data_IF_028274069209
#
_entry.id   IF_028274069209
#
_cell.length_a   1.000
_cell.length_b   1.000
_cell.length_c   1.000
_cell.angle_alpha   90.00
_cell.angle_beta   90.00
_cell.angle_gamma   90.00
#
_symmetry.space_group_name_H-M   'P 1'
#
loop_
_entity.id
_entity.type
_entity.pdbx_description
1 polymer ?
#
# COMPACT_ATOMS: atom_id res chain seq x y z
N UNK A 1 -35.97 -29.17 -48.48
CA UNK A 1 -34.86 -28.18 -48.58
C UNK A 1 -35.46 -26.67 -48.36
N UNK A 2 -36.44 -25.84 -48.57
CA UNK A 2 -36.99 -24.42 -47.68
C UNK A 2 -37.34 -24.58 -46.51
N UNK A 3 -37.76 -25.38 -46.01
CA UNK A 3 -37.97 -25.66 -44.71
C UNK A 3 -36.47 -25.61 -43.56
N UNK A 4 -35.44 -26.31 -44.20
CA UNK A 4 -34.38 -26.31 -43.65
C UNK A 4 -33.35 -24.56 -43.31
N UNK A 5 -33.71 -24.44 -44.94
CA UNK A 5 -33.20 -23.17 -44.91
C UNK A 5 -33.68 -22.22 -43.82
N UNK A 6 -35.51 -22.14 -43.93
CA UNK A 6 -36.02 -21.49 -43.26
C UNK A 6 -35.33 -21.34 -41.70
N UNK A 7 -35.08 -22.68 -40.99
CA UNK A 7 -34.48 -22.87 -39.81
C UNK A 7 -33.65 -22.52 -39.66
N UNK A 8 -32.51 -22.29 -40.47
CA UNK A 8 -31.20 -22.29 -40.23
C UNK A 8 -30.74 -20.46 -40.37
N UNK A 9 -32.05 -19.93 -41.19
CA UNK A 9 -31.61 -18.38 -41.39
C UNK A 9 -32.51 -17.92 -39.61
N UNK A 10 -33.44 -18.84 -39.20
CA UNK A 10 -33.64 -18.69 -37.88
C UNK A 10 -32.88 -18.63 -36.96
N UNK A 11 -32.21 -19.60 -36.72
CA UNK A 11 -31.06 -20.41 -35.70
C UNK A 11 -30.06 -18.88 -36.04
N UNK A 12 -29.21 -18.87 -37.51
CA UNK A 12 -28.59 -17.27 -37.28
C UNK A 12 -28.91 -16.35 -37.09
N UNK A 13 -30.38 -15.37 -36.89
CA UNK A 13 -30.61 -14.47 -36.70
C UNK A 13 -30.97 -14.66 -34.76
N UNK A 14 -30.93 -15.84 -34.63
CA UNK A 14 -31.04 -16.22 -33.35
C UNK A 14 -29.36 -15.96 -32.66
N UNK A 15 -28.52 -16.35 -33.10
CA UNK A 15 -26.90 -16.36 -32.67
C UNK A 15 -26.67 -14.80 -32.85
N UNK A 16 -26.65 -14.63 -33.86
CA UNK A 16 -26.46 -12.47 -34.03
C UNK A 16 -27.05 -11.82 -32.72
N UNK A 17 -28.66 -12.39 -32.23
CA UNK A 17 -29.07 -11.57 -31.41
C UNK A 17 -28.55 -11.87 -30.15
N UNK A 18 -27.53 -13.38 -29.88
CA UNK A 18 -27.02 -13.57 -28.64
C UNK A 18 -25.77 -12.75 -28.66
N UNK A 19 -24.87 -12.96 -29.94
CA UNK A 19 -23.60 -12.13 -29.90
C UNK A 19 -23.49 -10.65 -30.08
N UNK A 20 -24.94 -9.96 -30.04
CA UNK A 20 -25.19 -8.54 -30.26
C UNK A 20 -25.32 -8.00 -28.81
N UNK A 21 -26.38 -9.12 -28.50
CA UNK A 21 -27.59 -8.75 -26.68
C UNK A 21 -26.15 -8.72 -25.65
N UNK A 22 -25.79 -9.67 -25.88
CA UNK A 22 -24.17 -9.81 -24.80
C UNK A 22 -23.18 -9.05 -25.02
N UNK A 23 -23.09 -8.58 -26.19
CA UNK A 23 -21.72 -7.13 -26.70
C UNK A 23 -22.40 -5.56 -26.38
N UNK A 24 -24.17 -5.74 -26.49
CA UNK A 24 -24.56 -3.87 -26.02
C UNK A 24 -25.14 -3.86 -25.07
N UNK A 25 -25.12 -5.09 -23.64
CA UNK A 25 -24.93 -4.79 -22.37
C UNK A 25 -23.63 -4.25 -21.60
N UNK A 26 -22.89 -4.48 -21.97
CA UNK A 26 -21.29 -3.90 -21.12
C UNK A 26 -20.48 -2.78 -21.11
N UNK A 27 -21.74 -2.09 -21.59
CA UNK A 27 -21.69 -0.54 -21.58
C UNK A 27 -21.49 0.10 -20.12
N UNK A 28 -21.99 -0.99 -18.93
CA UNK A 28 -22.48 0.29 -17.62
C UNK A 28 -22.04 -0.67 -16.65
N UNK A 29 -20.97 -1.44 -16.38
CA UNK A 29 -20.76 -2.27 -15.80
C UNK A 29 -18.99 -2.69 -14.66
N UNK A 30 -18.26 -1.88 -16.01
CA UNK A 30 -16.79 -1.47 -15.96
C UNK A 30 -16.42 0.00 -15.22
N UNK A 31 -17.56 0.71 -15.06
CA UNK A 31 -17.07 2.64 -14.37
C UNK A 31 -16.58 1.91 -13.26
N UNK A 32 -15.48 2.69 -12.63
CA UNK A 32 -14.96 2.19 -11.05
C UNK A 32 -15.76 2.79 -10.58
N UNK A 33 -16.77 2.66 -9.37
CA UNK A 33 -17.73 3.08 -8.59
C UNK A 33 -17.11 4.22 -8.36
N UNK A 34 -17.19 5.69 -8.40
CA UNK A 34 -17.14 6.29 -7.45
C UNK A 34 -17.68 7.34 -6.28
N UNK A 35 -17.75 6.60 -5.11
CA UNK A 35 -18.80 7.19 -3.96
C UNK A 35 -17.96 8.47 -3.23
N UNK A 36 -18.55 9.59 -2.62
CA UNK A 36 -17.81 10.57 -2.39
C UNK A 36 -17.69 9.61 -1.18
N UNK A 37 -16.84 9.64 -0.45
CA UNK A 37 -15.80 9.50 0.88
C UNK A 37 -16.53 10.00 2.06
N UNK A 38 -17.01 10.04 2.92
CA UNK A 38 -17.57 10.55 4.68
C UNK A 38 -16.12 11.15 4.88
N UNK A 39 -15.82 12.34 5.66
CA UNK A 39 -14.94 12.79 5.93
C UNK A 39 -14.54 11.81 7.45
N UNK A 40 -13.42 11.14 7.18
CA UNK A 40 -12.76 10.20 8.06
C UNK A 40 -11.64 11.43 9.18
N UNK A 41 -11.89 11.07 10.21
CA UNK A 41 -11.44 12.25 11.08
C UNK A 41 -10.14 10.97 11.59
N UNK A 42 -8.65 11.01 12.31
CA UNK A 42 -8.04 10.09 12.59
C UNK A 42 -7.84 10.48 14.18
N UNK A 43 -7.80 9.45 15.20
CA UNK A 43 -7.69 10.03 16.80
C UNK A 43 -6.40 9.86 17.09
N UNK A 44 -5.28 10.58 17.80
CA UNK A 44 -4.10 9.77 18.75
C UNK A 44 -3.83 8.66 18.66
N UNK A 45 -3.37 8.17 18.78
CA UNK A 45 -2.48 6.59 19.31
C UNK A 45 -3.22 6.39 20.70
N UNK A 46 -3.56 5.11 21.04
CA UNK A 46 -3.76 4.59 22.10
C UNK A 46 -3.22 4.27 23.11
N UNK A 47 -3.24 4.19 24.20
CA UNK A 47 -2.39 3.45 25.49
C UNK A 47 -2.01 1.88 25.24
N UNK A 48 -1.19 1.62 24.55
CA UNK A 48 -0.61 0.21 24.43
C UNK A 48 -0.38 -0.18 25.69
N UNK A 49 -1.37 -1.49 26.00
CA UNK A 49 -0.97 -1.90 27.48
C UNK A 49 -0.32 -3.22 27.34
N UNK A 50 0.77 -3.44 26.97
CA UNK A 50 1.36 -4.93 26.73
C UNK A 50 1.72 -5.44 27.85
N UNK A 51 0.93 -6.40 28.35
CA UNK A 51 1.14 -7.06 29.30
C UNK A 51 2.35 -7.87 29.52
N UNK A 52 3.41 -7.30 30.85
CA UNK A 52 4.64 -8.01 31.16
C UNK A 52 4.71 -9.40 30.90
N UNK A 53 5.88 -9.48 30.27
CA UNK A 53 6.26 -11.41 29.86
C UNK A 53 7.14 -11.54 31.15
N UNK A 54 6.82 -12.21 32.36
CA UNK A 54 7.65 -12.20 33.75
C UNK A 54 8.97 -13.69 33.37
N UNK A 55 9.62 -14.00 33.77
CA UNK A 55 10.45 -15.04 33.79
C UNK A 55 10.31 -15.65 35.18
N UNK A 56 9.69 -16.59 35.00
CA UNK A 56 9.49 -17.50 36.64
C UNK A 56 10.97 -17.81 37.33
N UNK A 57 11.96 -18.21 35.87
CA UNK A 57 13.11 -18.32 37.07
C UNK A 57 13.60 -16.97 38.10
N UNK A 58 13.61 -15.89 37.32
CA UNK A 58 14.22 -14.39 37.95
C UNK A 58 13.07 -14.06 39.24
N UNK A 59 11.88 -14.40 39.17
CA UNK A 59 10.90 -14.35 40.26
C UNK A 59 10.72 -15.51 41.62
N UNK A 60 11.53 -16.76 41.08
CA UNK A 60 12.07 -17.87 41.51
C UNK A 60 13.26 -17.17 43.15
N UNK A 61 14.20 -16.51 42.10
CA UNK A 61 15.69 -16.22 42.64
C UNK A 61 15.32 -14.79 43.42
N UNK A 62 14.27 -14.08 43.13
CA UNK A 62 13.71 -12.92 43.86
C UNK A 62 13.42 -13.36 45.18
N UNK A 63 12.69 -14.39 45.13
CA UNK A 63 11.83 -14.80 45.88
C UNK A 63 12.42 -15.46 47.28
N UNK A 64 13.67 -16.04 46.41
CA UNK A 64 14.81 -16.69 47.23
C UNK A 64 15.22 -15.79 48.36
N UNK A 65 15.86 -14.49 47.51
CA UNK A 65 16.70 -13.36 48.08
C UNK A 65 15.82 -12.88 49.13
N UNK A 66 14.55 -12.33 49.35
CA UNK A 66 14.11 -11.88 49.82
C UNK A 66 13.62 -12.93 50.83
N UNK A 67 13.02 -14.11 50.96
CA UNK A 67 13.15 -15.15 52.13
C UNK A 67 13.93 -15.53 52.66
N UNK A 68 14.77 -15.84 52.48
CA UNK A 68 15.94 -16.99 52.50
C UNK A 68 15.67 -18.20 52.26
N UNK A 69 14.83 -18.86 51.70
CA UNK A 69 14.36 -19.74 51.06
C UNK A 69 13.54 -20.18 49.36
N UNK A 70 14.11 -20.98 49.22
CA UNK A 70 13.45 -21.35 47.62
C UNK A 70 11.60 -21.33 47.79
N UNK A 71 11.58 -21.00 47.00
CA UNK A 71 9.96 -21.53 46.16
C UNK A 71 9.63 -22.76 45.58
N UNK A 72 8.92 -23.79 46.55
CA UNK A 72 8.76 -25.10 46.17
C UNK A 72 7.57 -25.11 45.25
N UNK A 73 7.83 -26.40 44.23
CA UNK A 73 6.62 -26.57 43.64
C UNK A 73 5.57 -27.30 44.37
N UNK A 74 4.24 -27.33 43.78
CA UNK A 74 3.12 -27.83 44.64
C UNK A 74 3.12 -28.90 44.54
N UNK A 75 3.07 -29.75 46.03
CA UNK A 75 2.85 -31.08 46.20
C UNK A 75 1.48 -31.24 45.90
N UNK A 76 0.83 -32.29 45.40
CA UNK A 76 -0.54 -32.46 44.67
C UNK A 76 -0.49 -33.69 45.58
N UNK A 77 -2.03 -33.43 46.03
CA UNK A 77 -2.49 -35.31 46.58
C UNK A 77 -2.40 -36.21 45.20
N UNK A 78 -2.07 -37.59 45.77
CA UNK A 78 -2.32 -38.77 44.79
C UNK A 78 -3.75 -38.69 44.25
N UNK A 79 -4.60 -38.48 45.18
CA UNK A 79 -6.50 -38.67 44.65
C UNK A 79 -6.97 -37.08 44.67
N UNK A 80 -6.18 -36.42 43.93
CA UNK A 80 -7.04 -35.04 43.83
C UNK A 80 -7.55 -35.15 42.45
N UNK A 81 -9.18 -35.12 42.57
CA UNK A 81 -10.05 -34.83 41.78
C UNK A 81 -9.76 -34.06 40.43
N UNK A 82 -9.07 -33.13 40.59
CA UNK A 82 -8.87 -32.08 39.62
C UNK A 82 -7.20 -32.40 39.21
N UNK A 83 -6.93 -32.78 38.16
CA UNK A 83 -4.78 -32.80 38.22
C UNK A 83 -5.33 -31.37 36.85
N UNK A 84 -3.79 -30.71 36.98
CA UNK A 84 -3.65 -29.39 35.70
C UNK A 84 -2.58 -30.22 34.77
N UNK A 85 -3.01 -30.78 33.91
CA UNK A 85 -2.14 -30.70 32.79
C UNK A 85 -0.96 -30.89 32.54
N UNK A 86 -0.08 -31.67 32.67
CA UNK A 86 1.52 -31.21 32.83
C UNK A 86 2.00 -30.63 31.43
N UNK A 87 1.73 -30.46 30.30
CA UNK A 87 2.27 -29.29 29.49
C UNK A 87 1.85 -27.93 29.26
N UNK A 88 0.91 -27.37 30.83
CA UNK A 88 0.50 -26.20 30.91
C UNK A 88 1.45 -25.39 31.82
N UNK A 89 1.65 -24.68 31.01
CA UNK A 89 2.35 -23.02 31.38
C UNK A 89 1.49 -22.38 32.00
N UNK A 90 2.14 -21.49 32.71
CA UNK A 90 1.43 -19.92 33.12
C UNK A 90 1.50 -19.18 32.24
N UNK A 91 0.56 -18.29 31.59
CA UNK A 91 0.94 -17.19 30.13
C UNK A 91 1.65 -15.93 30.54
N UNK A 92 1.74 -15.90 31.86
CA UNK A 92 2.60 -14.14 32.22
C UNK A 92 3.99 -14.68 32.37
N UNK A 93 4.07 -15.78 33.28
CA UNK A 93 5.71 -16.10 33.37
C UNK A 93 6.38 -17.39 33.11
N UNK A 94 5.29 -17.67 31.93
CA UNK A 94 5.80 -18.81 32.02
C UNK A 94 6.00 -20.37 32.49
N UNK A 95 6.15 -20.28 34.10
CA UNK A 95 6.18 -21.44 35.07
C UNK A 95 5.44 -22.62 34.66
N UNK A 96 6.16 -23.28 35.10
CA UNK A 96 5.20 -25.31 34.43
C UNK A 96 4.42 -25.69 35.66
N UNK A 97 4.06 -26.56 34.96
CA UNK A 97 2.04 -27.10 35.43
C UNK A 97 2.47 -27.42 36.93
N UNK A 98 4.11 -27.93 37.68
CA UNK A 98 4.18 -28.05 38.70
C UNK A 98 4.33 -26.48 39.71
N UNK A 99 4.12 -25.33 39.32
CA UNK A 99 4.19 -24.23 40.06
C UNK A 99 2.94 -23.62 39.70
N UNK A 100 1.24 -24.90 39.34
CA UNK A 100 0.06 -24.20 38.72
C UNK A 100 -0.88 -24.83 39.88
N UNK A 101 -1.92 -24.32 40.40
CA UNK A 101 -3.01 -24.41 40.88
C UNK A 101 -4.26 -25.08 39.84
N UNK A 102 -5.01 -25.82 40.34
CA UNK A 102 -6.49 -25.62 40.00
C UNK A 102 -7.38 -25.12 40.58
N UNK A 103 -8.00 -23.76 40.38
CA UNK A 103 -8.58 -22.49 40.61
C UNK A 103 -10.14 -23.50 40.72
N UNK A 104 -10.88 -22.95 41.49
CA UNK A 104 -12.36 -23.33 41.70
C UNK A 104 -12.69 -24.51 41.17
N UNK A 105 -12.24 -25.64 41.42
CA UNK A 105 -12.91 -27.06 41.74
C UNK A 105 -13.21 -27.87 40.02
N UNK A 106 -12.15 -27.37 39.58
CA UNK A 106 -12.58 -28.27 38.27
C UNK A 106 -13.34 -27.28 36.78
N UNK A 107 -13.82 -25.96 37.37
CA UNK A 107 -14.23 -25.59 36.25
C UNK A 107 -13.39 -24.85 35.06
N UNK A 108 -11.98 -25.08 34.86
CA UNK A 108 -11.15 -24.54 34.06
C UNK A 108 -10.29 -23.72 34.49
N UNK A 109 -10.35 -23.25 35.34
CA UNK A 109 -9.51 -21.80 35.89
C UNK A 109 -8.25 -22.63 36.44
N UNK A 110 -6.69 -21.78 36.81
CA UNK A 110 -5.72 -21.93 37.11
C UNK A 110 -5.41 -20.89 37.61
N UNK A 111 -4.07 -20.96 38.69
CA UNK A 111 -3.79 -20.00 39.16
C UNK A 111 -1.82 -20.03 39.38
N UNK A 112 -1.08 -19.33 39.12
CA UNK A 112 0.43 -19.67 39.10
C UNK A 112 0.51 -19.16 40.45
N UNK A 113 1.55 -20.30 41.24
CA UNK A 113 2.17 -19.97 42.28
C UNK A 113 2.92 -18.85 42.61
N UNK A 114 3.87 -18.89 41.32
CA UNK A 114 5.06 -17.43 41.27
C UNK A 114 4.46 -16.13 41.20
N UNK A 115 3.78 -16.21 40.10
CA UNK A 115 3.09 -14.90 39.85
C UNK A 115 1.84 -14.03 39.94
N UNK A 116 1.23 -15.29 41.14
CA UNK A 116 -0.51 -14.97 41.39
C UNK A 116 -1.78 -14.99 40.40
N UNK A 117 -1.00 -15.07 38.72
CA UNK A 117 -1.80 -14.88 37.34
C UNK A 117 -2.94 -15.84 37.51
N UNK A 118 -4.17 -15.24 37.49
CA UNK A 118 -5.44 -16.09 37.24
C UNK A 118 -5.44 -16.41 36.04
N UNK A 119 -5.91 -17.80 35.25
CA UNK A 119 -5.70 -17.92 33.86
C UNK A 119 -6.74 -19.08 33.44
N UNK A 120 -7.79 -19.01 32.52
CA UNK A 120 -8.46 -20.24 31.86
C UNK A 120 -7.67 -20.76 30.34
N UNK A 121 -8.17 -21.97 30.03
CA UNK A 121 -7.60 -22.19 28.38
C UNK A 121 -8.29 -21.18 27.44
N UNK A 122 -9.09 -20.64 27.55
CA UNK A 122 -9.60 -19.26 26.39
C UNK A 122 -8.90 -18.38 26.77
N UNK A 123 -8.35 -17.77 27.63
CA UNK A 123 -7.70 -16.52 28.29
C UNK A 123 -6.00 -16.94 28.06
N UNK A 124 -5.94 -17.93 27.87
CA UNK A 124 -3.89 -18.49 28.38
C UNK A 124 -3.12 -18.03 26.98
N UNK A 125 -4.05 -17.59 26.19
CA UNK A 125 -3.28 -16.85 24.71
C UNK A 125 -3.73 -15.42 24.52
N UNK A 126 -4.45 -14.77 25.54
CA UNK A 126 -4.59 -13.17 24.93
C UNK A 126 -3.36 -12.67 25.80
N UNK A 127 -2.12 -12.65 25.31
CA UNK A 127 -1.24 -12.06 25.09
C UNK A 127 -1.56 -11.03 23.83
N UNK A 128 -2.57 -10.49 23.90
CA UNK A 128 -3.19 -8.89 23.34
C UNK A 128 -2.62 -7.66 23.83
N UNK A 129 -1.97 -6.70 23.03
CA UNK A 129 -1.84 -5.72 24.03
C UNK A 129 -3.25 -4.83 24.46
N UNK A 130 -3.40 -5.05 25.26
CA UNK A 130 -4.80 -4.02 25.74
C UNK A 130 -4.68 -2.59 25.10
N UNK A 131 -5.43 -2.22 24.36
CA UNK A 131 -5.57 -0.44 23.77
C UNK A 131 -6.72 -0.25 24.91
N UNK A 132 -5.55 0.82 25.21
CA UNK A 132 -6.94 1.89 26.48
C UNK A 132 -7.22 2.98 25.65
N UNK A 133 -8.29 4.27 26.09
CA UNK A 133 -8.16 5.18 25.63
C UNK A 133 -7.09 6.24 26.28
N UNK A 134 -6.86 7.12 25.17
CA UNK A 134 -5.80 8.52 26.32
C UNK A 134 -6.36 8.88 27.04
N UNK A 135 -7.93 9.99 26.83
CA UNK A 135 -8.76 10.31 27.61
C UNK A 135 -9.34 9.62 29.00
N UNK A 136 -9.35 8.19 28.87
CA UNK A 136 -10.01 8.37 30.26
C UNK A 136 -9.25 6.81 30.94
N UNK A 137 -8.66 6.03 30.39
CA UNK A 137 -7.64 5.16 30.32
C UNK A 137 -8.12 3.62 30.67
N UNK A 138 -9.73 4.05 29.92
CA UNK A 138 -10.61 2.79 30.03
C UNK A 138 -10.15 1.84 28.82
N UNK A 139 -10.38 0.49 28.27
CA UNK A 139 -10.32 -0.24 27.85
C UNK A 139 -10.96 0.05 26.75
N UNK A 140 -10.31 0.09 25.23
CA UNK A 140 -11.17 -0.13 24.02
C UNK A 140 -11.85 -1.57 23.49
N UNK A 141 -13.14 -1.35 23.22
CA UNK A 141 -13.81 -2.30 23.10
C UNK A 141 -13.75 -2.69 21.01
N UNK A 142 -13.43 -3.80 20.43
CA UNK A 142 -13.28 -4.37 19.20
C UNK A 142 -15.05 -4.06 18.91
N UNK A 143 -15.25 -3.41 17.98
CA UNK A 143 -16.48 -3.19 17.35
C UNK A 143 -16.90 -3.37 15.90
N UNK A 144 -15.89 -3.73 14.97
CA UNK A 144 -15.76 -4.01 13.47
C UNK A 144 -14.63 -4.33 12.85
N UNK A 145 -14.50 -5.73 12.36
CA UNK A 145 -13.81 -6.13 11.70
C UNK A 145 -13.96 -5.32 10.01
N UNK A 146 -12.50 -5.48 9.28
CA UNK A 146 -12.31 -5.10 8.13
C UNK A 146 -11.42 -5.87 7.95
N UNK A 147 -11.18 -6.35 6.58
CA UNK A 147 -10.05 -7.17 5.72
C UNK A 147 -8.33 -6.75 6.34
N UNK A 148 -8.29 -5.50 6.14
CA UNK A 148 -6.75 -5.06 6.14
C UNK A 148 -6.66 -4.41 7.88
N UNK A 149 -7.87 -4.05 8.75
CA UNK A 149 -8.08 -3.18 10.54
C UNK A 149 -8.77 -3.52 11.44
N UNK A 150 -9.02 -3.85 12.16
CA UNK A 150 -9.89 -4.12 13.34
C UNK A 150 -10.09 -2.28 13.69
N UNK A 151 -11.25 -1.89 13.95
CA UNK A 151 -11.69 -0.95 14.64
C UNK A 151 -12.28 -1.36 16.34
N UNK A 152 -11.36 -0.59 17.12
CA UNK A 152 -11.65 0.17 18.73
C UNK A 152 -11.83 1.01 18.92
N UNK A 153 -13.31 0.96 19.83
CA UNK A 153 -14.03 2.32 19.97
C UNK A 153 -14.04 2.55 21.50
N UNK A 154 -13.77 3.38 22.11
CA UNK A 154 -14.25 4.03 23.42
C UNK A 154 -15.48 3.97 24.01
N UNK A 155 -16.30 2.92 25.16
CA UNK A 155 -17.56 2.58 25.27
C UNK A 155 -17.84 3.81 26.46
N UNK A 156 -16.87 3.95 27.04
CA UNK A 156 -17.12 4.88 28.45
C UNK A 156 -18.14 6.04 28.21
N UNK A 157 -19.03 6.68 28.17
CA UNK A 157 -19.80 7.43 28.53
C UNK A 157 -19.03 8.61 29.82
N UNK A 158 -18.51 8.77 30.74
CA UNK A 158 -17.75 9.36 31.10
C UNK A 158 -16.94 10.30 30.48
N UNK A 159 -16.07 9.61 29.53
CA UNK A 159 -14.99 9.66 28.71
C UNK A 159 -15.01 11.50 28.50
N UNK A 160 -14.13 12.58 28.84
CA UNK A 160 -13.96 13.41 28.41
C UNK A 160 -14.27 13.71 26.93
N UNK A 161 -13.32 13.28 26.17
CA UNK A 161 -13.33 13.37 24.98
C UNK A 161 -14.64 13.20 24.00
N UNK A 162 -15.71 12.20 24.36
CA UNK A 162 -16.77 11.95 24.45
C UNK A 162 -17.82 13.03 24.43
N UNK A 163 -17.67 13.68 25.81
CA UNK A 163 -18.09 14.80 26.51
C UNK A 163 -18.28 16.33 26.11
N UNK A 164 -17.40 16.32 25.95
CA UNK A 164 -16.25 17.61 24.94
C UNK A 164 -17.17 17.54 23.64
N UNK A 165 -17.25 16.51 22.75
CA UNK A 165 -17.77 16.31 21.43
C UNK A 165 -18.87 16.67 21.57
N UNK A 166 -19.96 15.94 22.21
CA UNK A 166 -21.42 16.33 22.49
C UNK A 166 -21.30 17.77 22.71
N UNK A 167 -20.94 18.38 23.93
CA UNK A 167 -20.89 19.52 24.24
C UNK A 167 -21.10 20.93 22.84
N UNK A 168 -19.76 20.11 21.66
CA UNK A 168 -19.68 21.29 20.76
C UNK A 168 -20.86 21.15 19.63
N UNK A 169 -21.60 20.45 19.67
CA UNK A 169 -22.38 20.13 18.73
C UNK A 169 -23.61 20.80 19.02
N UNK A 170 -23.85 21.82 17.83
CA UNK A 170 -25.36 22.63 17.66
C UNK A 170 -26.30 21.67 17.83
N UNK A 171 -27.33 22.88 18.52
CA UNK A 171 -28.91 22.25 18.89
C UNK A 171 -28.92 21.40 17.39
N UNK A 172 -29.18 21.91 16.35
CA UNK A 172 -29.37 21.28 14.93
C UNK A 172 -28.57 19.54 14.74
N UNK A 173 -27.43 20.13 14.74
CA UNK A 173 -26.53 18.93 15.04
C UNK A 173 -27.06 17.38 16.24
N UNK A 174 -27.21 17.94 17.60
CA UNK A 174 -27.93 17.23 18.30
C UNK A 174 -28.87 16.41 18.16
N UNK A 175 -29.76 17.12 17.36
CA UNK A 175 -31.23 16.93 17.21
C UNK A 175 -30.68 15.30 15.78
N UNK A 176 -29.83 15.87 15.03
CA UNK A 176 -29.60 14.58 13.90
C UNK A 176 -29.14 13.69 14.32
N UNK A 177 -28.04 13.97 15.33
CA UNK A 177 -27.32 12.97 16.09
C UNK A 177 -28.33 12.05 16.62
N UNK A 178 -29.53 12.26 17.54
CA UNK A 178 -30.49 11.45 18.29
C UNK A 178 -30.81 10.72 16.73
N UNK A 179 -31.14 10.98 15.64
CA UNK A 179 -32.14 10.25 14.79
C UNK A 179 -30.75 9.31 14.00
N UNK A 180 -29.45 9.71 13.73
CA UNK A 180 -28.79 9.18 12.83
C UNK A 180 -27.30 9.09 13.98
N UNK A 181 -26.90 8.21 14.73
CA UNK A 181 -25.54 8.74 15.79
C UNK A 181 -24.77 8.32 14.84
N UNK A 182 -24.74 7.59 14.03
CA UNK A 182 -23.58 7.15 13.39
C UNK A 182 -23.13 7.88 12.28
N UNK A 183 -23.50 9.52 11.45
CA UNK A 183 -23.95 10.58 11.16
C UNK A 183 -22.57 11.40 11.85
N UNK A 184 -22.07 11.11 13.02
CA UNK A 184 -20.90 12.07 13.76
C UNK A 184 -19.71 11.50 14.23
N UNK A 185 -18.87 11.61 13.79
CA UNK A 185 -17.61 10.61 15.14
C UNK A 185 -17.92 11.34 16.17
N UNK A 186 -18.56 11.14 17.05
CA UNK A 186 -18.40 11.66 18.59
C UNK A 186 -17.47 11.26 19.75
N UNK A 187 -16.98 9.44 19.26
CA UNK A 187 -16.15 9.10 20.66
C UNK A 187 -15.14 8.78 19.68
N UNK A 188 -13.73 8.41 20.61
CA UNK A 188 -12.13 7.94 20.25
C UNK A 188 -12.58 6.45 19.88
N UNK A 189 -12.05 6.37 18.33
CA UNK A 189 -11.46 5.51 17.89
C UNK A 189 -10.49 5.33 17.64
N UNK A 190 -10.04 3.82 18.04
CA UNK A 190 -8.61 3.20 17.18
C UNK A 190 -8.76 2.38 16.36
N UNK A 191 -8.03 1.81 15.25
CA UNK A 191 -7.75 1.40 14.22
C UNK A 191 -6.08 0.21 14.01
N UNK A 192 -6.76 -1.18 14.60
CA UNK A 192 -5.19 -2.06 14.52
C UNK A 192 -5.05 -3.00 13.25
N UNK A 193 -4.13 -2.19 12.83
CA UNK A 193 -3.93 -2.88 11.04
C UNK A 193 -3.47 -4.40 11.20
N UNK A 194 -4.25 -5.31 10.05
CA UNK A 194 -3.75 -6.60 10.37
C UNK A 194 -2.83 -7.40 8.99
N UNK A 195 -2.08 -6.50 8.96
CA UNK A 195 -1.01 -6.95 7.71
C UNK A 195 0.48 -6.59 8.89
N UNK A 196 1.31 -7.67 8.07
CA UNK A 196 2.38 -7.15 8.83
C UNK A 196 3.61 -6.33 7.64
N UNK A 197 3.94 -4.97 7.80
CA UNK A 197 4.56 -4.38 7.09
C UNK A 197 5.91 -3.44 7.75
N UNK A 198 6.91 -3.31 7.47
CA UNK A 198 7.99 -2.55 8.44
C UNK A 198 7.91 -1.26 7.37
N UNK A 199 7.95 -0.16 8.06
CA UNK A 199 8.19 1.34 7.19
C UNK A 199 9.18 1.09 6.96
N UNK A 200 10.32 1.96 5.79
CA UNK A 200 11.24 2.05 5.95
C UNK A 200 12.42 1.12 5.87
N UNK A 201 12.04 -0.35 5.73
CA UNK A 201 13.16 -1.75 6.04
C UNK A 201 13.68 -1.57 4.13
N UNK A 202 14.89 -1.61 5.06
CA UNK A 202 15.70 -2.25 3.48
C UNK A 202 15.25 -3.51 2.85
N UNK A 203 15.21 -2.86 1.43
CA UNK A 203 14.81 -4.17 0.49
C UNK A 203 16.12 -4.94 -0.05
N UNK A 204 16.04 -6.02 -0.27
CA UNK A 204 17.17 -6.96 -1.18
C UNK A 204 16.62 -6.51 -2.53
N UNK A 205 17.85 -5.96 -3.52
CA UNK A 205 18.05 -5.77 -4.96
C UNK A 205 17.51 -7.36 -5.47
N UNK A 206 16.64 -7.39 -5.98
CA UNK A 206 16.05 -8.69 -6.91
C UNK A 206 17.30 -8.30 -8.73
N UNK A 207 18.14 -9.26 -8.67
CA UNK A 207 19.14 -9.47 -9.82
C UNK A 207 18.03 -10.14 -10.79
N UNK A 208 18.30 -9.65 -12.15
CA UNK A 208 17.32 -9.69 -13.21
C UNK A 208 17.70 -10.98 -13.51
N UNK A 209 17.10 -12.02 -14.23
CA UNK A 209 17.37 -12.73 -14.80
C UNK A 209 18.03 -12.96 -15.87
N UNK A 210 17.55 -11.52 -17.09
CA UNK A 210 17.74 -11.90 -18.14
C UNK A 210 18.78 -10.63 -18.33
N UNK A 211 19.99 -11.61 -18.91
CA UNK A 211 21.80 -10.82 -19.66
C UNK A 211 20.92 -10.14 -20.94
N UNK A 212 21.18 -8.86 -20.69
CA UNK A 212 21.02 -8.12 -21.48
C UNK A 212 21.71 -8.10 -22.79
N UNK A 213 23.21 -8.56 -22.50
CA UNK A 213 24.61 -8.03 -22.75
C UNK A 213 24.35 -9.40 -24.64
N UNK A 214 23.39 -10.52 -24.05
CA UNK A 214 23.13 -11.47 -24.81
C UNK A 214 21.58 -11.49 -26.20
N UNK A 215 21.21 -10.22 -25.81
CA UNK A 215 20.42 -9.79 -26.79
C UNK A 215 20.89 -9.72 -28.23
N UNK A 216 20.56 -10.19 -29.68
CA UNK A 216 20.82 -10.97 -30.77
C UNK A 216 20.25 -9.04 -31.23
N UNK A 217 19.91 -8.31 -30.88
CA UNK A 217 19.44 -6.67 -31.03
C UNK A 217 20.72 -5.97 -30.60
N UNK A 218 21.43 -4.80 -31.86
CA UNK A 218 22.33 -4.26 -31.29
C UNK A 218 21.82 -2.96 -30.07
N UNK A 219 22.25 -2.64 -29.61
CA UNK A 219 22.43 -1.84 -28.33
C UNK A 219 21.55 0.15 -29.17
N UNK A 220 21.71 0.42 -30.80
CA UNK A 220 20.72 1.16 -31.16
C UNK A 220 19.35 0.56 -31.59
N UNK A 221 18.90 -0.77 -31.84
CA UNK A 221 17.95 -1.36 -32.63
C UNK A 221 17.06 -1.47 -30.60
N UNK A 222 17.56 -1.73 -29.83
CA UNK A 222 16.91 -2.07 -28.88
C UNK A 222 17.05 -0.35 -27.97
N UNK A 223 17.55 0.43 -28.55
CA UNK A 223 16.87 2.06 -28.54
C UNK A 223 15.82 2.95 -28.74
N UNK A 224 15.90 1.99 -30.29
CA UNK A 224 14.82 2.67 -31.22
C UNK A 224 13.65 2.03 -30.95
N UNK A 225 13.45 0.36 -30.53
CA UNK A 225 12.57 -0.63 -29.95
C UNK A 225 11.97 0.50 -28.48
N UNK A 226 12.41 1.20 -27.75
CA UNK A 226 11.87 1.44 -26.26
C UNK A 226 11.39 2.79 -26.71
N UNK A 227 12.09 3.73 -28.08
CA UNK A 227 11.86 4.73 -28.04
C UNK A 227 10.49 5.27 -28.71
N UNK A 228 10.37 3.94 -29.57
CA UNK A 228 8.74 3.90 -30.08
C UNK A 228 7.63 3.69 -29.16
N UNK A 229 8.02 2.24 -28.25
CA UNK A 229 7.17 1.81 -27.66
C UNK A 229 7.23 2.86 -25.95
N UNK A 230 7.98 3.03 -25.75
CA UNK A 230 7.93 3.96 -24.72
C UNK A 230 7.52 6.04 -24.89
N UNK A 231 8.55 6.15 -25.60
CA UNK A 231 8.80 7.74 -25.28
C UNK A 231 7.27 8.33 -26.95
N UNK A 232 6.90 7.51 -27.69
CA UNK A 232 6.13 7.90 -27.96
C UNK A 232 4.56 7.12 -28.41
N UNK A 233 4.64 6.37 -26.84
CA UNK A 233 3.27 5.51 -26.55
C UNK A 233 2.83 4.66 -27.57
N UNK A 234 3.65 3.87 -28.66
CA UNK A 234 2.63 3.23 -29.78
C UNK A 234 2.89 1.72 -29.20
N UNK A 235 1.56 0.62 -29.50
CA UNK A 235 1.03 -0.39 -29.30
C UNK A 235 2.79 -1.48 -29.62
N UNK A 236 2.89 -2.49 -28.78
CA UNK A 236 3.89 -3.49 -29.23
C UNK A 236 4.02 -3.90 -30.67
N UNK A 237 3.03 -4.05 -31.26
CA UNK A 237 2.73 -4.16 -32.89
C UNK A 237 2.94 -2.93 -33.62
N UNK A 238 2.22 -1.42 -33.59
CA UNK A 238 2.72 -0.71 -34.11
C UNK A 238 4.48 -0.09 -34.38
N UNK A 239 5.19 -0.83 -32.93
CA UNK A 239 6.56 -0.16 -32.76
C UNK A 239 7.62 -1.34 -33.73
N UNK A 240 6.49 -2.36 -33.84
CA UNK A 240 7.03 -3.41 -34.63
C UNK A 240 7.23 -3.52 -36.54
N UNK A 241 5.93 -2.51 -36.12
CA UNK A 241 5.42 -2.17 -38.09
C UNK A 241 6.42 -0.52 -38.34
N UNK A 242 6.67 0.01 -37.52
CA UNK A 242 7.70 1.41 -37.79
C UNK A 242 9.43 0.73 -37.62
N UNK A 243 9.33 -0.59 -37.07
CA UNK A 243 10.68 -0.87 -36.98
C UNK A 243 10.96 -1.33 -38.20
N UNK A 244 10.24 -2.23 -38.86
CA UNK A 244 9.85 -2.88 -39.98
C UNK A 244 10.04 -1.35 -41.62
N UNK A 245 9.21 -0.83 -41.66
CA UNK A 245 8.95 -0.09 -42.38
C UNK A 245 9.56 1.24 -43.11
N UNK A 246 9.96 1.78 -41.31
CA UNK A 246 11.23 3.04 -41.54
C UNK A 246 13.01 2.56 -41.57
N UNK A 247 12.85 1.50 -40.39
CA UNK A 247 14.02 1.01 -40.13
C UNK A 247 14.73 -0.39 -40.87
N UNK A 248 13.72 -1.07 -41.86
CA UNK A 248 13.76 -2.64 -42.47
C UNK A 248 13.54 -3.34 -41.88
N UNK A 249 14.24 -3.23 -40.10
CA UNK A 249 14.18 -4.54 -38.86
C UNK A 249 12.84 -5.22 -38.40
N UNK A 250 13.43 -6.72 -38.92
CA UNK A 250 11.98 -6.98 -39.17
C UNK A 250 12.32 -7.94 -37.67
N UNK A 251 11.09 -7.66 -36.83
CA UNK A 251 11.10 -7.64 -34.86
C UNK A 251 9.54 -8.23 -35.25
N UNK A 252 9.26 -9.08 -34.07
CA UNK A 252 7.77 -9.63 -33.57
C UNK A 252 7.65 -8.85 -32.57
N UNK A 253 6.14 -8.63 -32.50
CA UNK A 253 5.37 -7.15 -31.52
C UNK A 253 5.88 -8.32 -30.36
N UNK A 254 6.31 -9.62 -29.60
CA UNK A 254 6.14 -10.30 -28.92
C UNK A 254 7.95 -9.59 -28.67
N UNK A 255 8.72 -9.84 -29.27
CA UNK A 255 10.16 -9.35 -29.04
C UNK A 255 10.69 -8.04 -28.31
N UNK A 256 9.30 -7.28 -28.84
CA UNK A 256 9.37 -5.70 -28.55
C UNK A 256 8.96 -5.98 -26.97
N UNK A 257 7.92 -6.38 -26.85
CA UNK A 257 7.59 -7.15 -25.32
C UNK A 257 8.50 -7.57 -24.47
N UNK A 258 9.28 -8.16 -24.80
CA UNK A 258 10.74 -8.89 -24.21
C UNK A 258 11.64 -8.05 -23.69
N UNK A 259 11.76 -7.59 -24.85
CA UNK A 259 12.98 -6.58 -24.66
C UNK A 259 12.67 -5.20 -23.75
N UNK A 260 11.00 -4.21 -23.13
CA UNK A 260 10.64 -4.07 -22.57
C UNK A 260 10.77 -4.42 -20.99
N UNK A 261 10.22 -5.58 -21.42
CA UNK A 261 9.78 -5.83 -20.02
C UNK A 261 11.33 -6.64 -19.09
N UNK A 262 12.44 -7.17 -20.15
CA UNK A 262 13.90 -7.29 -19.74
C UNK A 262 14.65 -6.35 -18.89
N UNK A 263 14.92 -4.96 -19.73
CA UNK A 263 15.00 -3.49 -19.67
C UNK A 263 13.83 -3.22 -18.42
N UNK A 264 13.24 -2.83 -18.04
CA UNK A 264 12.46 -2.88 -16.96
C UNK A 264 13.21 -3.55 -15.77
N UNK A 265 13.13 -4.61 -15.49
CA UNK A 265 14.27 -5.13 -14.55
C UNK A 265 15.48 -4.58 -13.90
N UNK A 266 15.80 -4.11 -15.00
CA UNK A 266 17.55 -3.61 -15.13
C UNK A 266 17.14 -2.42 -14.49
N UNK A 267 16.14 -1.43 -14.99
CA UNK A 267 15.52 0.26 -14.87
C UNK A 267 15.18 0.33 -13.57
N UNK A 268 14.48 -0.76 -13.19
CA UNK A 268 13.58 -0.71 -11.98
C UNK A 268 14.72 -0.64 -10.52
N UNK A 269 15.53 -1.03 -10.09
CA UNK A 269 15.91 -0.83 -8.75
C UNK A 269 16.85 0.43 -9.22
N UNK A 270 17.12 0.80 -10.21
CA UNK A 270 18.06 2.02 -10.59
C UNK A 270 17.35 3.49 -9.93
N UNK A 271 15.64 3.55 -10.84
CA UNK A 271 14.85 4.21 -10.56
C UNK A 271 14.51 4.78 -9.22
N UNK A 272 14.21 3.22 -8.20
CA UNK A 272 13.62 2.98 -7.13
C UNK A 272 14.88 3.75 -5.86
N UNK A 273 16.04 3.43 -6.50
CA UNK A 273 17.05 3.75 -5.35
C UNK A 273 18.13 5.31 -5.98
N UNK A 274 17.86 5.64 -6.97
CA UNK A 274 18.02 7.00 -7.70
C UNK A 274 18.31 8.10 -6.26
N UNK A 275 19.40 8.89 -6.20
CA UNK A 275 19.60 10.14 -5.16
C UNK A 275 19.03 11.49 -5.78
N UNK A 276 17.65 10.92 -5.69
CA UNK A 276 17.11 12.21 -5.67
C UNK A 276 16.92 13.59 -5.23
N UNK A 277 17.00 14.65 -5.61
CA UNK A 277 16.74 16.04 -4.96
C UNK A 277 15.75 16.55 -5.01
N UNK A 278 14.74 16.17 -3.97
CA UNK A 278 13.76 16.45 -3.53
C UNK A 278 13.08 18.11 -3.27
N UNK A 279 12.05 18.64 -3.60
CA UNK A 279 11.42 20.15 -2.88
C UNK A 279 10.79 19.37 -1.95
N UNK A 280 10.74 18.47 -1.05
CA UNK A 280 9.75 18.15 -0.17
C UNK A 280 7.99 18.67 -0.24
N UNK A 281 7.58 18.92 -1.51
CA UNK A 281 6.20 19.33 -2.52
C UNK A 281 6.06 17.72 -2.56
N UNK A 282 4.80 17.00 -2.17
CA UNK A 282 4.56 16.28 -2.23
C UNK A 282 3.17 15.81 -3.03
N UNK A 283 2.70 15.09 -4.14
CA UNK A 283 1.15 15.12 -4.32
C UNK A 283 0.98 13.68 -4.32
N UNK A 284 -0.13 12.88 -4.66
CA UNK A 284 -0.86 11.37 -4.62
C UNK A 284 -1.74 11.33 -5.75
N UNK A 285 -2.34 10.79 -6.34
CA UNK A 285 -3.24 10.18 -7.04
C UNK A 285 -3.32 8.82 -7.18
N UNK A 286 -4.53 8.10 -7.18
CA UNK A 286 -4.41 6.99 -7.90
C UNK A 286 -5.51 7.22 -9.74
N UNK A 287 -5.04 6.26 -10.26
CA UNK A 287 -5.51 6.21 -11.68
C UNK A 287 -5.25 4.71 -11.97
N UNK A 288 -6.09 4.05 -12.61
CA UNK A 288 -6.56 2.64 -12.89
C UNK A 288 -5.92 2.42 -14.42
N UNK A 289 -5.36 0.92 -14.20
CA UNK A 289 -5.48 0.22 -15.55
C UNK A 289 -6.10 -0.90 -16.01
N UNK A 290 -5.52 -1.58 -17.05
CA UNK A 290 -6.52 -2.99 -17.38
C UNK A 290 -5.46 -3.93 -17.19
N UNK A 291 -5.89 -5.07 -16.52
CA UNK A 291 -4.59 -6.26 -16.46
C UNK A 291 -5.53 -7.56 -16.23
N UNK A 292 -5.10 -8.49 -17.12
CA UNK A 292 -5.97 -9.82 -17.45
C UNK A 292 -7.48 -9.52 -17.63
N UNK A 293 -7.95 -8.03 -18.68
CA UNK A 293 -9.47 -7.49 -18.41
C UNK A 293 -9.81 -7.43 -17.75
N UNK A 294 -9.31 -6.77 -16.52
CA UNK A 294 -10.10 -6.25 -14.93
C UNK A 294 -9.17 -5.17 -14.33
N UNK A 295 -9.60 -4.18 -14.07
CA UNK A 295 -9.67 -2.85 -13.66
C UNK A 295 -8.73 -3.06 -12.26
N UNK A 296 -6.94 -2.52 -12.40
CA UNK A 296 -6.07 -2.44 -11.35
C UNK A 296 -5.97 -0.96 -11.11
N UNK A 297 -5.34 -0.67 -9.80
CA UNK A 297 -5.53 0.44 -9.20
C UNK A 297 -3.94 1.03 -9.72
N UNK A 298 -3.14 2.28 -10.03
CA UNK A 298 -1.50 2.26 -9.94
C UNK A 298 -1.87 3.48 -8.98
N UNK A 299 -1.12 3.67 -8.38
CA UNK A 299 -0.74 4.51 -7.25
C UNK A 299 0.31 5.53 -7.26
N UNK A 300 0.51 6.52 -7.93
CA UNK A 300 1.34 7.26 -8.12
C UNK A 300 1.64 8.79 -7.19
N UNK A 301 2.83 8.69 -6.21
CA UNK A 301 3.52 9.76 -5.43
C UNK A 301 4.27 10.55 -6.58
N UNK A 302 4.33 11.69 -5.86
CA UNK A 302 5.11 12.72 -7.31
C UNK A 302 5.52 14.10 -6.18
N UNK A 303 6.66 14.68 -7.28
CA UNK A 303 7.49 16.07 -6.39
C UNK A 303 6.68 16.65 -7.85
N UNK A 304 6.11 17.88 -7.03
CA UNK A 304 5.18 18.86 -7.84
C UNK A 304 6.02 20.01 -8.52
N UNK A 305 7.15 20.49 -7.49
CA UNK A 305 7.88 21.10 -8.21
C UNK A 305 8.86 20.56 -8.74
N UNK A 306 9.65 20.16 -8.82
CA UNK A 306 11.01 18.84 -9.75
C UNK A 306 10.30 18.86 -10.64
N UNK A 307 9.17 17.91 -10.71
CA UNK A 307 8.45 17.02 -11.93
C UNK A 307 8.63 15.61 -11.97
N UNK A 308 9.18 15.14 -10.51
CA UNK A 308 9.73 13.66 -10.39
C UNK A 308 8.64 12.58 -10.03
N UNK A 309 8.46 11.56 -10.89
CA UNK A 309 7.65 10.33 -9.96
C UNK A 309 8.45 9.59 -9.56
N UNK A 310 7.78 9.47 -7.98
CA UNK A 310 8.70 9.02 -6.42
C UNK A 310 8.03 7.37 -6.56
N UNK A 311 6.74 7.31 -6.62
CA UNK A 311 5.80 5.63 -6.61
C UNK A 311 5.05 5.77 -7.76
N UNK A 312 4.77 4.32 -8.07
CA UNK A 312 4.17 3.94 -9.29
C UNK A 312 3.78 2.52 -8.85
N UNK A 313 3.25 2.71 -7.74
CA UNK A 313 2.82 0.74 -7.45
C UNK A 313 1.44 0.45 -8.08
N UNK A 314 1.42 -0.78 -9.09
CA UNK A 314 0.05 -1.41 -9.65
C UNK A 314 -0.63 -2.22 -8.16
N UNK A 315 -1.32 -2.19 -8.08
CA UNK A 315 -2.60 -2.86 -7.32
C UNK A 315 -3.38 -3.69 -8.07
N UNK A 316 -4.04 -5.07 -7.37
CA UNK A 316 -5.29 -5.63 -8.01
C UNK A 316 -6.68 -4.33 -7.27
N UNK A 317 -6.01 -4.00 -6.13
CA UNK A 317 -7.09 -3.08 -5.12
C UNK A 317 -6.76 -1.79 -4.69
N UNK A 318 -7.98 -0.96 -4.28
CA UNK A 318 -7.59 0.43 -4.05
C UNK A 318 -7.62 0.07 -2.40
N UNK A 319 -6.59 -0.28 -1.91
CA UNK A 319 -6.25 -0.99 -0.72
C UNK A 319 -5.57 0.30 0.37
N UNK A 320 -5.60 0.23 1.73
CA UNK A 320 -4.61 1.19 2.30
C UNK A 320 -2.96 0.63 2.69
N UNK A 321 -3.09 -0.85 2.37
CA UNK A 321 -1.75 -1.16 2.41
C UNK A 321 -0.93 -0.73 0.71
N UNK A 322 -1.66 -0.69 -0.28
CA UNK A 322 -1.08 0.24 -1.42
C UNK A 322 -0.88 1.39 -1.08
N UNK A 323 -1.58 2.36 -0.67
CA UNK A 323 -1.39 3.38 -0.12
C UNK A 323 -0.14 4.06 1.00
N UNK A 324 -0.31 2.99 1.76
CA UNK A 324 1.07 2.59 2.76
C UNK A 324 2.68 2.44 2.06
N UNK A 325 2.27 1.35 0.98
CA UNK A 325 3.48 1.25 0.04
C UNK A 325 3.98 2.11 -1.00
N UNK A 326 3.50 3.15 -1.27
CA UNK A 326 3.21 4.08 -1.94
C UNK A 326 3.95 5.44 -1.73
N UNK A 327 3.62 5.53 -0.51
CA UNK A 327 3.77 6.62 0.57
C UNK A 327 5.65 6.02 0.86
N UNK A 328 5.60 4.89 1.78
CA UNK A 328 7.19 4.17 2.11
C UNK A 328 7.89 4.39 0.77
N UNK A 329 7.41 4.44 -0.72
CA UNK A 329 8.45 4.47 -1.49
C UNK A 329 9.22 6.25 -1.83
N UNK A 330 8.18 7.03 -0.89
CA UNK A 330 8.76 8.33 -1.45
C UNK A 330 9.82 8.95 0.06
N UNK A 331 8.88 7.85 1.15
CA UNK A 331 9.63 8.38 2.45
C UNK A 331 11.18 7.54 2.11
N UNK A 332 11.65 6.71 2.11
CA UNK A 332 12.94 5.56 1.16
C UNK A 332 14.05 6.41 0.51
N UNK A 333 13.08 7.63 -0.46
CA UNK A 333 13.79 8.31 -1.10
C UNK A 333 14.41 9.81 -0.41
N UNK A 334 14.37 9.85 0.55
CA UNK A 334 14.36 10.98 1.47
C UNK A 334 15.63 11.04 2.32
N UNK A 335 16.84 11.75 2.47
CA UNK A 335 17.76 11.56 3.06
C UNK A 335 17.63 11.57 4.77
N UNK A 336 16.74 12.33 5.10
CA UNK A 336 16.15 12.74 6.49
C UNK A 336 14.90 12.90 6.11
N UNK A 337 13.49 12.68 7.20
CA UNK A 337 11.91 12.85 7.36
C UNK A 337 12.35 14.60 7.74
N UNK A 338 11.97 15.05 6.95
CA UNK A 338 11.16 16.47 7.28
C UNK A 338 10.36 16.73 8.55
N UNK A 339 10.41 17.60 9.34
CA UNK A 339 9.49 18.03 10.45
C UNK A 339 7.94 18.52 10.18
N UNK A 340 8.36 19.20 8.90
CA UNK A 340 6.99 20.07 8.09
C UNK A 340 6.94 18.34 7.19
N UNK A 341 7.15 17.67 6.96
CA UNK A 341 6.89 16.52 6.04
C UNK A 341 5.11 16.68 5.63
N UNK A 342 4.90 17.06 4.09
CA UNK A 342 3.18 16.69 4.23
C UNK A 342 2.90 16.24 2.40
N UNK A 343 1.86 15.62 2.23
CA UNK A 343 1.48 15.32 1.15
C UNK A 343 0.25 15.32 0.64
N UNK A 344 -0.23 15.93 -0.36
CA UNK A 344 -1.16 16.88 -1.12
C UNK A 344 -2.06 15.47 -1.69
N UNK A 345 -3.28 14.74 -1.47
CA UNK A 345 -4.06 13.06 -2.07
C UNK A 345 -5.49 14.34 -2.66
N UNK A 346 -6.34 12.96 -3.23
CA UNK A 346 -7.27 13.02 -3.77
C UNK A 346 -7.94 12.59 -1.90
N UNK A 347 -9.38 12.67 -1.42
CA UNK A 347 -10.23 13.04 -1.10
C UNK A 347 -10.46 11.06 -0.31
N UNK A 348 -9.76 9.87 -0.82
CA UNK A 348 -9.44 8.91 -0.31
C UNK A 348 -9.01 8.31 1.17
N UNK A 349 -9.94 8.24 1.96
CA UNK A 349 -9.83 7.73 3.15
C UNK A 349 -8.67 7.25 3.59
N UNK A 350 -8.08 6.16 2.48
CA UNK A 350 -6.78 5.70 2.83
C UNK A 350 -5.45 6.26 3.17
N UNK A 351 -5.01 7.21 2.48
CA UNK A 351 -4.20 8.19 2.83
C UNK A 351 -3.94 8.51 4.28
N UNK A 352 -5.27 8.54 4.74
CA UNK A 352 -5.40 9.47 6.05
C UNK A 352 -4.88 8.01 7.13
N UNK A 353 -5.52 6.52 6.33
CA UNK A 353 -5.48 5.17 7.29
C UNK A 353 -4.13 4.74 6.86
N UNK A 354 -3.09 5.41 5.99
CA UNK A 354 -1.89 5.25 5.53
C UNK A 354 -0.66 5.97 6.37
N UNK A 355 -1.49 7.39 7.03
CA UNK A 355 -0.86 8.59 7.82
C UNK A 355 -1.01 7.67 9.13
N UNK A 356 -1.89 7.32 9.62
CA UNK A 356 -1.72 6.58 11.12
C UNK A 356 -1.48 5.55 11.14
N UNK A 357 -1.21 4.31 10.29
CA UNK A 357 -0.40 3.35 10.32
C UNK A 357 1.50 4.04 10.51
N UNK A 358 2.19 4.86 9.73
CA UNK A 358 3.00 5.61 10.10
C UNK A 358 3.38 5.88 11.44
N UNK A 359 2.42 6.65 11.97
CA UNK A 359 2.33 7.20 13.15
C UNK A 359 2.36 6.14 14.45
N UNK A 360 1.95 4.83 14.29
CA UNK A 360 2.01 3.83 14.96
C UNK A 360 3.47 3.53 14.94
N UNK A 361 4.64 3.61 13.97
CA UNK A 361 5.87 3.54 13.60
C UNK A 361 6.07 4.35 13.90
N UNK A 362 6.20 5.85 14.58
CA UNK A 362 6.90 6.87 15.28
C UNK A 362 7.28 7.49 13.99
N UNK A 363 6.55 7.44 12.86
CA UNK A 363 7.00 8.22 11.61
C UNK A 363 6.19 9.19 11.45
N UNK A 364 6.14 10.92 11.61
CA UNK A 364 4.99 11.85 11.36
C UNK A 364 5.04 12.28 10.24
N UNK A 365 3.69 12.71 9.70
CA UNK A 365 4.15 13.43 8.15
C UNK A 365 2.57 13.63 8.58
N UNK A 366 1.96 14.98 7.36
CA UNK A 366 0.79 15.41 7.06
C UNK A 366 0.26 14.69 6.19
N UNK A 367 -1.59 15.08 6.13
CA UNK A 367 -1.66 14.60 4.72
C UNK A 367 -3.12 15.52 4.48
N UNK A 368 -3.01 16.30 3.55
CA UNK A 368 -4.06 17.24 3.14
C UNK A 368 -4.90 16.50 1.73
N UNK A 369 -6.12 16.17 2.18
CA UNK A 369 -6.95 16.11 1.38
C UNK A 369 -7.67 16.85 0.81
N UNK A 370 -7.81 17.03 -0.72
CA UNK A 370 -8.36 17.86 -1.50
C UNK A 370 -9.73 17.12 -2.32
N UNK A 371 -10.51 17.49 -1.68
CA UNK A 371 -12.15 17.06 -2.24
C UNK A 371 -12.69 18.07 -3.23
N UNK A 372 -13.21 17.01 -4.22
CA UNK A 372 -13.89 17.53 -5.00
C UNK A 372 -13.49 18.89 -6.33
N UNK A 373 -14.13 18.64 -7.12
CA UNK A 373 -14.24 20.38 -8.13
C UNK A 373 -13.74 21.76 -7.65
N UNK A 374 -15.16 22.01 -6.70
CA UNK A 374 -15.60 23.36 -5.92
C UNK A 374 -14.53 23.50 -4.90
N UNK A 375 -13.98 24.42 -4.55
CA UNK A 375 -13.31 25.28 -3.25
C UNK A 375 -14.31 25.28 -1.99
N UNK A 376 -14.78 24.09 -1.17
CA UNK A 376 -15.43 23.95 0.18
C UNK A 376 -14.59 24.15 1.32
N UNK A 377 -13.19 24.64 1.21
CA UNK A 377 -12.41 24.99 2.58
C UNK A 377 -11.19 25.86 1.70
N UNK A 378 -10.47 26.38 2.66
CA UNK A 378 -9.40 27.36 2.15
C UNK A 378 -8.32 26.50 2.16
N UNK A 379 -7.82 24.90 2.60
CA UNK A 379 -7.24 24.33 2.13
C UNK A 379 -7.13 23.86 0.86
N UNK A 380 -8.01 23.48 0.35
CA UNK A 380 -8.57 22.94 -0.88
C UNK A 380 -7.71 24.26 -2.20
N UNK A 381 -7.99 25.48 -1.59
CA UNK A 381 -8.04 25.85 -2.06
C UNK A 381 -5.86 26.55 -2.71
N UNK A 382 -5.52 26.36 -1.53
CA UNK A 382 -4.20 26.35 -1.48
C UNK A 382 -3.09 25.51 -2.38
N UNK A 383 -4.26 23.85 -1.73
CA UNK A 383 -2.97 23.09 -2.66
C UNK A 383 -3.48 22.55 -4.14
N UNK A 384 -4.86 23.25 -4.75
CA UNK A 384 -5.39 22.92 -6.13
C UNK A 384 -4.28 23.07 -6.92
N UNK A 385 -3.23 24.21 -7.09
CA UNK A 385 -2.53 23.78 -7.98
C UNK A 385 -1.42 22.30 -8.28
N UNK A 386 -1.40 21.88 -7.23
CA UNK A 386 -0.57 20.67 -7.38
C UNK A 386 -1.71 19.15 -7.58
N UNK A 387 -2.81 19.15 -7.34
CA UNK A 387 -3.44 18.58 -7.90
C UNK A 387 -3.57 18.86 -9.20
N UNK A 388 -3.56 19.89 -10.00
CA UNK A 388 -3.66 19.99 -11.59
C UNK A 388 -2.76 19.26 -12.10
N UNK A 389 -1.67 19.53 -11.10
CA UNK A 389 0.16 18.93 -11.81
C UNK A 389 0.03 17.55 -12.11
N UNK A 390 -0.99 16.83 -10.77
CA UNK A 390 -0.70 15.06 -10.79
C UNK A 390 -2.04 14.50 -11.77
N UNK A 391 -3.16 15.84 -11.80
CA UNK A 391 -3.93 15.38 -12.82
C UNK A 391 -3.48 15.90 -14.34
N UNK A 392 -2.38 16.48 -14.75
CA UNK A 392 -1.89 16.71 -15.94
C UNK A 392 -0.84 15.67 -16.19
N UNK A 393 -0.05 15.18 -15.32
CA UNK A 393 0.57 14.28 -15.33
C UNK A 393 0.05 13.00 -15.79
N UNK A 394 -1.29 12.44 -14.93
CA UNK A 394 -1.88 11.28 -14.93
C UNK A 394 -2.84 11.17 -16.31
N UNK A 395 -3.15 12.38 -17.04
CA UNK A 395 -3.67 12.49 -18.36
C UNK A 395 -2.58 12.03 -19.49
N UNK A 396 -1.40 12.86 -19.51
CA UNK A 396 0.10 12.19 -20.07
C UNK A 396 0.30 10.53 -19.61
N UNK A 397 0.02 10.40 -18.41
CA UNK A 397 0.46 8.46 -18.51
C UNK A 397 -0.42 7.63 -19.37
N UNK A 398 -1.80 8.12 -19.26
CA UNK A 398 -3.21 7.67 -20.01
C UNK A 398 -3.21 7.69 -21.58
N UNK A 399 -2.61 8.61 -21.80
CA UNK A 399 -2.04 8.84 -23.29
C UNK A 399 -1.40 8.28 -24.02
N UNK A 400 -0.12 7.70 -23.64
CA UNK A 400 0.79 6.55 -23.19
C UNK A 400 0.19 5.02 -23.12
N UNK A 401 -0.80 5.04 -22.07
CA UNK A 401 -1.35 3.75 -21.93
C UNK A 401 -1.82 3.37 -22.91
N UNK A 402 -3.01 3.81 -23.20
CA UNK A 402 -4.26 3.89 -24.35
C UNK A 402 -4.17 2.85 -25.38
N UNK A 403 -2.81 3.31 -26.08
CA UNK A 403 -2.82 2.42 -27.25
C UNK A 403 -2.10 0.64 -26.92
N UNK A 404 -2.29 0.64 -25.47
CA UNK A 404 -1.73 -0.97 -24.74
C UNK A 404 -3.19 -1.64 -25.32
N UNK A 405 -4.01 -0.97 -25.17
CA UNK A 405 -5.25 -1.56 -24.67
C UNK A 405 -5.79 -2.89 -23.37
N UNK A 406 -4.33 -2.50 -22.39
CA UNK A 406 -3.83 -3.10 -21.19
C UNK A 406 -3.30 -4.43 -21.30
N UNK A 407 -2.80 -4.92 -20.62
CA UNK A 407 -1.82 -5.93 -20.20
C UNK A 407 -2.26 -7.46 -19.78
N UNK A 408 -1.90 -8.05 -20.57
CA UNK A 408 -2.18 -9.73 -20.70
C UNK A 408 -1.36 -10.46 -19.67
N UNK A 409 -0.48 -9.58 -19.01
CA UNK A 409 -0.03 -10.23 -17.32
C UNK A 409 0.67 -9.07 -16.29
N UNK A 410 0.46 -9.20 -14.97
CA UNK A 410 0.90 -8.42 -14.00
C UNK A 410 2.70 -7.80 -13.99
N UNK A 411 3.17 -8.29 -14.33
CA UNK A 411 4.52 -7.97 -14.98
C UNK A 411 4.76 -7.15 -16.08
N UNK A 412 4.05 -7.35 -17.37
CA UNK A 412 3.85 -6.37 -18.03
C UNK A 412 3.43 -5.37 -17.93
N UNK A 413 2.60 -5.00 -16.64
CA UNK A 413 2.05 -3.45 -16.64
C UNK A 413 3.00 -2.82 -15.71
N UNK A 414 3.72 -3.61 -14.80
CA UNK A 414 5.06 -3.00 -14.18
C UNK A 414 5.70 -2.64 -14.56
N UNK A 415 6.47 -3.58 -15.23
CA UNK A 415 7.56 -3.60 -16.70
C UNK A 415 6.79 -2.11 -17.33
N UNK A 416 6.09 -1.85 -18.10
CA UNK A 416 5.33 -0.30 -18.78
C UNK A 416 5.61 1.01 -18.12
N UNK A 417 5.11 0.62 -17.14
CA UNK A 417 4.91 1.73 -16.17
C UNK A 417 6.49 1.78 -15.91
N UNK A 418 7.19 1.51 -15.31
CA UNK A 418 8.30 0.82 -14.89
C UNK A 418 9.42 2.34 -15.83
N UNK A 419 9.09 1.38 -17.41
CA UNK A 419 10.15 2.38 -18.16
C UNK A 419 9.49 3.80 -18.60
N UNK A 420 7.79 3.84 -18.42
CA UNK A 420 7.55 5.20 -18.49
C UNK A 420 7.74 6.32 -17.46
N UNK A 421 7.95 5.39 -16.24
CA UNK A 421 9.02 6.30 -14.68
C UNK A 421 10.03 7.12 -15.41
N UNK A 422 10.90 5.99 -15.73
CA UNK A 422 12.58 5.59 -16.14
C UNK A 422 12.34 7.16 -17.37
N UNK A 423 11.68 7.08 -18.33
CA UNK A 423 11.60 7.89 -19.32
C UNK A 423 11.24 9.21 -19.19
N UNK A 424 10.20 9.79 -17.81
CA UNK A 424 9.44 10.88 -17.60
C UNK A 424 10.68 11.27 -16.80
N UNK A 425 11.54 10.81 -16.27
CA UNK A 425 12.44 11.43 -15.06
C UNK A 425 13.23 11.46 -15.82
N UNK A 426 14.15 10.95 -16.47
CA UNK A 426 15.62 11.04 -17.09
C UNK A 426 15.69 11.26 -18.17
N UNK A 427 14.68 10.87 -19.20
CA UNK A 427 14.66 11.27 -20.85
C UNK A 427 13.95 12.37 -21.83
N UNK A 428 13.05 13.07 -20.23
CA UNK A 428 11.59 13.61 -21.12
C UNK A 428 11.54 14.93 -20.94
N UNK A 429 11.84 15.88 -21.74
CA UNK A 429 11.62 17.00 -21.77
C UNK A 429 10.52 18.03 -21.09
N UNK A 430 10.59 19.02 -20.46
CA UNK A 430 9.28 18.89 -19.71
C UNK A 430 9.09 21.11 -20.06
N UNK A 431 7.99 21.56 -21.09
CA UNK A 431 7.72 22.49 -21.11
C UNK A 431 7.87 23.59 -19.31
N UNK A 432 7.42 23.29 -18.81
CA UNK A 432 7.15 23.66 -16.94
C UNK A 432 8.42 23.65 -16.62
N UNK A 433 9.49 22.75 -17.05
CA UNK A 433 11.15 23.01 -16.25
C UNK A 433 12.18 23.27 -17.70
N UNK A 434 11.61 24.52 -18.34
CA UNK A 434 11.74 25.21 -19.71
C UNK A 434 13.16 23.99 -20.49
N UNK A 435 12.37 23.26 -21.02
CA UNK A 435 12.46 21.88 -21.76
C UNK A 435 13.47 20.73 -21.44
N UNK A 436 13.96 21.23 -19.95
CA UNK A 436 15.29 20.42 -19.33
C UNK A 436 14.20 18.77 -18.60
N UNK A 437 14.78 17.86 -18.80
CA UNK A 437 14.21 16.81 -18.10
C UNK A 437 14.06 16.70 -16.41
N UNK A 438 13.42 16.08 -15.42
CA UNK A 438 12.94 16.53 -14.09
C UNK A 438 14.45 16.29 -13.53
N UNK A 439 14.96 14.85 -13.82
CA UNK A 439 16.33 14.76 -13.05
C UNK A 439 17.53 14.62 -14.26
N UNK A 440 18.30 16.10 -14.49
CA UNK A 440 19.42 15.73 -14.98
C UNK A 440 21.06 15.21 -14.72
N UNK A 441 20.62 14.15 -15.95
CA UNK A 441 22.29 13.44 -15.48
C UNK A 441 23.23 13.70 -16.74
N UNK A 442 24.20 14.63 -16.19
CA UNK A 442 25.54 14.97 -17.70
C UNK A 442 25.59 13.75 -18.37
N UNK A 443 25.87 12.74 -18.16
CA UNK A 443 26.06 11.70 -19.17
C UNK A 443 24.85 11.18 -20.25
N UNK A 444 23.60 11.79 -19.72
CA UNK A 444 22.27 11.97 -20.50
C UNK A 444 22.42 12.99 -21.74
N UNK A 445 22.63 13.90 -21.01
CA UNK A 445 22.30 15.20 -21.18
C UNK A 445 23.39 15.26 -23.08
N UNK A 446 24.74 15.10 -22.94
CA UNK A 446 25.37 15.09 -24.25
C UNK A 446 25.37 14.04 -25.26
N UNK A 447 24.25 13.04 -24.83
CA UNK A 447 23.91 12.38 -26.49
C UNK A 447 23.31 12.55 -27.05
N UNK A 448 23.23 12.99 -28.33
CA UNK A 448 22.83 13.39 -29.81
C UNK A 448 21.12 12.60 -29.77
N UNK A 449 20.76 11.33 -29.82
CA UNK A 449 19.36 11.12 -29.83
C UNK A 449 18.94 9.89 -28.79
N UNK A 450 17.30 9.73 -28.77
CA UNK A 450 16.82 9.14 -27.79
C UNK A 450 17.57 7.97 -28.06
N UNK A 451 17.73 6.71 -29.01
CA UNK A 451 18.26 5.81 -28.96
C UNK A 451 19.74 5.46 -28.03
N UNK A 452 20.48 6.78 -28.08
CA UNK A 452 22.05 6.37 -27.67
C UNK A 452 21.38 6.98 -26.12
N UNK A 453 20.81 7.64 -25.60
CA UNK A 453 19.95 8.24 -24.46
C UNK A 453 19.65 6.98 -23.40
N UNK A 454 18.86 5.87 -23.98
CA UNK A 454 18.67 4.97 -24.03
C UNK A 454 19.56 3.56 -23.41
N UNK A 455 20.26 3.50 -24.24
CA UNK A 455 21.42 2.76 -23.86
C UNK A 455 22.36 2.99 -22.92
N UNK A 456 23.03 4.42 -23.31
CA UNK A 456 23.60 4.59 -21.95
C UNK A 456 22.65 4.92 -20.38
N UNK A 457 21.38 5.03 -20.01
CA UNK A 457 20.46 4.87 -19.07
C UNK A 457 20.55 3.46 -18.51
N UNK A 458 20.36 2.01 -19.96
CA UNK A 458 20.46 0.63 -19.22
C UNK A 458 21.69 0.70 -18.78
N UNK A 459 23.32 0.67 -19.36
CA UNK A 459 24.25 0.83 -19.14
C UNK A 459 24.82 1.37 -17.24
N UNK A 460 24.09 2.70 -17.14
CA UNK A 460 24.05 3.48 -15.66
C UNK A 460 23.02 2.15 -15.64
N UNK A 461 22.02 1.45 -15.22
CA UNK A 461 21.42 0.81 -14.89
C UNK A 461 22.21 -0.36 -14.29
N UNK A 462 22.68 -1.28 -15.26
CA UNK A 462 23.47 -2.45 -15.00
C UNK A 462 24.76 -2.17 -13.88
N UNK A 463 25.66 -0.99 -13.62
CA UNK A 463 27.02 -0.49 -13.31
C UNK A 463 26.27 -0.81 -11.84
N UNK A 464 25.22 0.24 -11.70
CA UNK A 464 24.47 0.40 -10.39
C UNK A 464 23.86 -0.66 -9.79
N UNK A 465 23.70 -2.09 -10.36
CA UNK A 465 23.24 -3.32 -9.68
C UNK A 465 24.43 -3.82 -9.70
N UNK A 466 25.76 -3.79 -10.14
CA UNK A 466 27.06 -4.83 -9.65
C UNK A 466 27.16 -3.61 -9.05
N UNK A 467 27.32 -2.43 -8.52
CA UNK A 467 28.01 -1.88 -7.62
C UNK A 467 27.34 -2.22 -5.82
N UNK A 468 26.19 -2.31 -6.06
CA UNK A 468 24.97 -2.81 -5.09
C UNK A 468 25.31 -4.33 -4.73
N UNK A 469 25.80 -5.34 -5.44
CA UNK A 469 26.02 -6.73 -5.06
C UNK A 469 27.35 -6.53 -5.01
N UNK A 470 27.95 -6.15 -5.27
CA UNK A 470 29.50 -5.93 -4.64
C UNK A 470 29.52 -5.86 -2.87
#
# INVERSE_FOLDING_TARGET
MLQIIKTQYQIIVYLMGVIVGKSLNRKDLDEPVQKPYRKLQIDDLPIIDVPETLDYRKLLADYEAQHGRPLRPIQRRAKAKHRVPDSLTCPRCQAPSSYLYANNGGKGQYQCKVCQCRFNHRNRFTKQAVFRCPHCKKTLEKIKERKEYNIYKCKNNACPFYQANLRRMTKKERQQFQQDPQAFKVRYLFREFLFDFLPLASSSLIKPKVDLSRLAASPHVLGLVLTYYVNFGMSSRETAAAMKDIHGVSISHQTVLNYANSVALWIKPFVDRFPYELSGSFCGDETYIRVKGRWHYLFFMFDAVKKIVLSYRVSPNRDTLSAIKAIDDVLRKLASLPDDLSFVVDGNPIYLLAQHFFAQHGISFDVRQVIGLTNEDPVSEEFRPLKQIIERFNRTFKGNYRPTHGFGAEEGSVSFVTLFVAYFNFLRPHSALEGRVPVVIPELADLPHMPARWTKLIAMAQAFLQQEAA
#
